data_IF_157643643013
#
_entry.id   IF_157643643013
#
_cell.length_a   1.000
_cell.length_b   1.000
_cell.length_c   1.000
_cell.angle_alpha   90.00
_cell.angle_beta   90.00
_cell.angle_gamma   90.00
#
_symmetry.space_group_name_H-M   'P 1'
#
loop_
_entity.id
_entity.type
_entity.pdbx_description
1 polymer ?
#
# COMPACT_ATOMS: atom_id res chain seq x y z
N UNK A 1 21.36 4.28 10.55
CA UNK A 1 21.17 4.46 8.74
C UNK A 1 21.92 5.63 8.22
N UNK A 2 22.43 5.31 6.97
CA UNK A 2 22.98 6.75 6.26
C UNK A 2 21.37 7.66 5.72
N UNK A 3 21.50 8.77 6.31
CA UNK A 3 20.47 9.96 4.99
C UNK A 3 20.52 9.26 3.82
N UNK A 4 21.73 9.07 2.96
CA UNK A 4 21.24 8.63 1.52
C UNK A 4 20.32 7.75 1.43
N UNK A 5 20.47 6.29 1.87
CA UNK A 5 19.69 5.20 1.69
C UNK A 5 18.36 5.54 2.20
N UNK A 6 17.81 6.64 3.35
CA UNK A 6 16.85 7.09 3.41
C UNK A 6 16.09 7.72 2.31
N UNK A 7 16.47 8.66 2.00
CA UNK A 7 16.39 9.36 0.46
C UNK A 7 16.52 8.35 -0.73
N UNK A 8 16.99 7.59 -0.81
CA UNK A 8 16.95 6.78 -2.35
C UNK A 8 15.36 5.88 -2.07
N UNK A 9 14.79 5.53 -0.75
CA UNK A 9 14.16 4.58 -0.75
C UNK A 9 13.02 5.74 -0.57
N UNK A 10 12.92 6.67 -0.16
CA UNK A 10 11.44 7.85 -0.24
C UNK A 10 11.22 7.87 -2.02
N UNK A 11 12.54 8.56 -2.50
CA UNK A 11 12.48 8.64 -4.03
C UNK A 11 11.66 7.53 -4.73
N UNK A 12 12.42 5.93 -4.19
CA UNK A 12 11.61 5.00 -5.22
C UNK A 12 9.91 4.56 -4.35
N UNK A 13 9.54 4.62 -3.60
CA UNK A 13 8.47 4.93 -2.84
C UNK A 13 7.62 5.24 -3.29
N UNK A 14 8.22 6.87 -3.86
CA UNK A 14 7.59 8.26 -3.89
C UNK A 14 7.02 7.56 -5.87
N UNK A 15 8.16 7.37 -6.13
CA UNK A 15 8.18 6.73 -7.90
C UNK A 15 7.03 5.65 -8.07
N UNK A 16 7.12 4.73 -6.65
CA UNK A 16 6.17 3.45 -7.10
C UNK A 16 4.68 4.12 -6.87
N UNK A 17 4.44 4.73 -6.10
CA UNK A 17 3.21 5.89 -5.46
C UNK A 17 2.57 6.70 -6.79
N UNK A 18 3.88 7.45 -7.59
CA UNK A 18 3.02 7.87 -8.89
C UNK A 18 2.59 6.61 -9.92
N UNK A 19 3.83 5.58 -10.07
CA UNK A 19 3.27 4.32 -10.71
C UNK A 19 1.47 3.77 -10.38
N UNK A 20 1.42 3.49 -9.77
CA UNK A 20 0.23 2.66 -9.32
C UNK A 20 -0.90 3.79 -9.22
N UNK A 21 -0.56 4.87 -9.11
CA UNK A 21 -1.69 6.52 -9.48
C UNK A 21 -1.80 6.36 -10.80
N UNK A 22 -0.95 6.36 -12.12
CA UNK A 22 -1.53 5.68 -13.37
C UNK A 22 -2.14 4.53 -13.81
N UNK A 23 -2.25 3.65 -13.21
CA UNK A 23 -2.47 2.34 -13.25
C UNK A 23 -3.91 2.81 -12.22
N UNK A 24 -4.42 3.14 -11.49
CA UNK A 24 -5.60 3.29 -10.70
C UNK A 24 -6.32 4.10 -11.76
N UNK A 25 -5.90 5.16 -12.22
CA UNK A 25 -6.47 5.88 -13.10
C UNK A 25 -6.69 5.37 -15.14
N UNK A 26 -5.71 4.58 -14.87
CA UNK A 26 -6.02 3.27 -16.22
C UNK A 26 -7.31 2.74 -15.77
N UNK A 27 -6.95 1.80 -15.02
CA UNK A 27 -7.83 1.00 -14.59
C UNK A 27 -9.37 1.47 -14.03
N UNK A 28 -9.53 2.92 -13.71
CA UNK A 28 -10.97 3.65 -13.45
C UNK A 28 -11.37 4.35 -14.46
N UNK A 29 -10.55 4.53 -15.56
CA UNK A 29 -10.96 5.77 -16.91
C UNK A 29 -10.98 7.02 -16.25
N UNK A 30 -9.87 7.25 -15.33
CA UNK A 30 -9.80 8.68 -14.26
C UNK A 30 -10.80 9.08 -13.45
N UNK A 31 -11.88 8.03 -13.21
CA UNK A 31 -13.16 8.09 -12.08
C UNK A 31 -12.78 7.79 -10.73
N UNK A 32 -13.48 8.57 -9.87
CA UNK A 32 -12.94 8.59 -8.66
C UNK A 32 -13.78 8.34 -7.68
N UNK A 33 -14.43 7.04 -6.93
CA UNK A 33 -14.95 7.07 -5.66
C UNK A 33 -16.90 6.45 -6.51
N UNK A 34 -16.73 6.02 -7.75
CA UNK A 34 -17.82 5.46 -8.03
C UNK A 34 -18.55 4.16 -8.03
N UNK A 35 -17.56 3.23 -8.01
CA UNK A 35 -17.67 2.02 -7.19
C UNK A 35 -16.78 2.03 -6.46
N UNK A 36 -17.10 0.51 -5.79
CA UNK A 36 -16.27 -0.27 -4.39
C UNK A 36 -15.20 -0.28 -4.63
N UNK A 37 -14.78 -1.00 -5.83
CA UNK A 37 -13.46 -1.64 -6.46
C UNK A 37 -12.30 0.15 -7.01
N UNK A 38 -13.22 0.99 -7.22
CA UNK A 38 -12.44 2.84 -7.34
C UNK A 38 -11.77 2.99 -6.52
N UNK A 39 -12.63 2.88 -5.41
CA UNK A 39 -12.34 3.65 -3.55
C UNK A 39 -11.03 3.06 -3.10
N UNK A 40 -11.59 1.55 -3.70
CA UNK A 40 -9.70 0.79 -2.98
C UNK A 40 -8.48 0.80 -3.79
N UNK A 41 -8.52 0.97 -5.05
CA UNK A 41 -7.44 1.33 -5.72
C UNK A 41 -7.15 2.93 -5.63
N UNK A 42 -7.65 3.80 -5.62
CA UNK A 42 -7.77 4.82 -5.01
C UNK A 42 -6.80 5.06 -3.94
N UNK A 43 -7.54 4.45 -2.65
CA UNK A 43 -7.00 4.03 -1.56
C UNK A 43 -5.34 3.80 -1.54
N UNK A 44 -5.22 2.26 -2.03
CA UNK A 44 -4.16 1.65 -2.48
C UNK A 44 -2.84 2.75 -2.90
N UNK A 45 -3.57 3.82 -3.86
CA UNK A 45 -2.65 4.86 -3.89
C UNK A 45 -1.90 5.82 -2.37
N UNK A 46 -3.33 6.19 -2.11
CA UNK A 46 -2.56 6.53 -0.73
C UNK A 46 -1.75 5.84 0.13
N UNK A 47 -2.27 5.01 0.08
CA UNK A 47 -1.30 3.81 1.13
C UNK A 47 0.05 4.08 0.70
N UNK A 48 0.51 3.87 -0.42
CA UNK A 48 1.81 3.91 -0.85
C UNK A 48 2.37 4.97 -0.52
N UNK A 49 1.46 6.36 -1.23
CA UNK A 49 2.13 7.86 -0.29
C UNK A 49 2.58 7.54 1.21
N UNK A 50 1.20 6.85 1.80
CA UNK A 50 1.59 6.70 3.57
C UNK A 50 2.68 6.42 3.79
N UNK A 51 3.12 4.79 2.74
CA UNK A 51 4.53 4.34 2.85
C UNK A 51 5.49 4.97 3.07
N UNK A 52 5.95 6.10 1.90
CA UNK A 52 6.74 6.68 1.56
C UNK A 52 7.08 7.50 2.64
N UNK A 53 5.91 8.14 3.28
CA UNK A 53 6.06 9.30 4.18
C UNK A 53 6.64 8.57 5.55
N UNK A 54 6.34 7.99 5.74
CA UNK A 54 6.59 6.97 6.67
C UNK A 54 8.12 6.47 6.62
N UNK A 55 8.60 6.07 5.46
CA UNK A 55 9.98 6.01 5.41
C UNK A 55 10.80 6.79 5.57
N UNK A 56 10.64 8.72 5.82
CA UNK A 56 11.35 9.52 5.93
C UNK A 56 10.78 9.80 7.87
N UNK A 57 10.18 9.45 8.44
CA UNK A 57 9.47 9.75 9.91
C UNK A 57 10.23 8.58 10.46
N UNK A 58 10.83 7.99 10.48
CA UNK A 58 11.69 6.57 11.46
C UNK A 58 10.60 6.30 12.36
N UNK A 59 9.26 6.94 12.60
CA UNK A 59 8.50 6.31 14.21
C UNK A 59 7.02 5.52 13.86
N UNK A 60 6.70 5.66 12.61
CA UNK A 60 5.31 5.11 12.15
C UNK A 60 5.47 3.54 11.39
N UNK A 61 6.53 2.80 11.60
CA UNK A 61 6.88 1.42 10.91
C UNK A 61 5.52 0.46 11.43
N UNK A 62 4.15 0.19 11.84
CA UNK A 62 3.02 -0.55 11.91
C UNK A 62 2.17 0.03 10.90
N UNK A 63 2.50 1.79 10.79
CA UNK A 63 1.24 2.13 9.54
C UNK A 63 1.67 1.97 8.31
N UNK A 64 2.75 1.93 7.98
CA UNK A 64 3.52 1.51 6.60
C UNK A 64 2.87 0.07 6.01
N UNK A 65 3.25 -0.83 7.53
CA UNK A 65 2.45 -2.74 7.02
C UNK A 65 1.18 -2.28 6.99
N UNK A 66 0.08 -1.77 7.72
CA UNK A 66 -0.88 -1.79 7.62
C UNK A 66 -1.26 -1.26 6.05
N UNK A 67 -0.74 0.06 5.63
CA UNK A 67 -1.18 0.45 4.30
C UNK A 67 -0.49 -0.75 2.88
N UNK A 68 0.34 -1.68 3.30
CA UNK A 68 1.34 -2.73 2.55
C UNK A 68 -0.12 -3.74 2.38
N UNK A 69 -0.86 -3.97 3.61
CA UNK A 69 -1.91 -5.27 3.83
C UNK A 69 -3.17 -4.36 3.22
N UNK A 70 -3.30 -3.06 2.57
CA UNK A 70 -4.44 -2.38 2.47
C UNK A 70 -4.31 -3.04 0.81
N UNK A 71 -2.95 -2.10 0.31
CA UNK A 71 -2.96 -2.91 -1.04
C UNK A 71 -2.57 -4.12 -1.35
N UNK A 72 -2.20 -5.17 -0.96
CA UNK A 72 -2.24 -6.24 -1.27
C UNK A 72 -4.22 -6.96 -0.86
N UNK A 73 -4.65 -6.33 -0.10
CA UNK A 73 -6.39 -6.21 -0.01
C UNK A 73 -6.84 -5.93 -1.69
N UNK A 74 -6.26 -4.68 -2.15
CA UNK A 74 -6.74 -4.02 -3.55
C UNK A 74 -6.09 -4.85 -4.62
N UNK A 75 -5.29 -6.19 -4.05
CA UNK A 75 -4.91 -6.05 -5.27
C UNK A 75 -5.41 -7.58 -5.55
N UNK A 76 -5.80 -8.58 -4.45
CA UNK A 76 -5.91 -9.75 -4.48
C UNK A 76 -7.17 -9.67 -3.90
N UNK A 77 -8.27 -9.38 -3.51
CA UNK A 77 -9.26 -9.52 -2.85
C UNK A 77 -10.71 -8.37 -3.34
N UNK A 78 -10.65 -7.61 -4.45
CA UNK A 78 -11.21 -6.86 -4.95
C UNK A 78 -12.16 -7.44 -6.20
N UNK A 79 -13.07 -7.17 -6.76
CA UNK A 79 -13.90 -7.41 -8.02
C UNK A 79 -12.65 -7.24 -8.93
N UNK A 80 -12.61 -8.26 -10.17
CA UNK A 80 -11.63 -8.19 -11.24
C UNK A 80 -10.15 -8.71 -10.89
N UNK A 81 -9.75 -9.24 -9.48
CA UNK A 81 -8.53 -9.60 -8.93
C UNK A 81 -8.00 -10.91 -10.00
N UNK A 82 -7.01 -11.05 -10.50
CA UNK A 82 -5.81 -9.91 -9.66
C UNK A 82 -5.37 -9.12 -10.46
N UNK A 83 -5.32 -7.83 -9.44
CA UNK A 83 -4.51 -6.99 -10.10
C UNK A 83 -2.84 -6.94 -9.65
N UNK A 84 -2.04 -7.27 -10.72
CA UNK A 84 -0.82 -7.76 -10.49
C UNK A 84 0.04 -6.99 -10.12
N UNK A 85 -0.26 -5.66 -10.44
CA UNK A 85 0.73 -4.47 -10.52
C UNK A 85 0.52 -3.75 -8.87
N UNK A 86 -1.03 -3.95 -8.17
CA UNK A 86 -0.49 -3.95 -6.70
C UNK A 86 -0.05 -4.99 -5.61
N UNK A 87 0.12 -5.71 -6.49
CA UNK A 87 0.78 -6.87 -5.83
C UNK A 87 2.18 -6.73 -5.45
N UNK A 88 2.66 -6.62 -7.13
CA UNK A 88 3.98 -5.75 -7.17
C UNK A 88 4.43 -4.75 -6.30
N UNK A 89 3.77 -3.97 -5.98
CA UNK A 89 3.82 -2.79 -5.74
C UNK A 89 4.09 -3.11 -3.82
N UNK A 90 3.34 -4.03 -3.17
CA UNK A 90 3.10 -4.54 -1.96
C UNK A 90 4.54 -5.27 -1.60
N UNK A 91 5.08 -6.01 -2.81
CA UNK A 91 6.37 -6.60 -2.63
C UNK A 91 7.63 -5.94 -2.48
N UNK A 92 7.09 -4.64 -3.55
CA UNK A 92 8.73 -3.47 -3.77
C UNK A 92 8.87 -2.50 -2.63
N UNK A 93 7.67 -2.59 -1.52
CA UNK A 93 7.33 -1.66 -0.84
C UNK A 93 8.03 -2.15 0.73
N UNK A 94 8.03 -3.51 0.94
CA UNK A 94 7.87 -4.41 1.89
C UNK A 94 9.57 -4.43 2.58
N UNK A 95 10.27 -4.49 1.54
CA UNK A 95 11.45 -4.46 2.20
C UNK A 95 12.00 -2.52 2.49
N UNK A 96 11.65 -2.07 1.64
CA UNK A 96 11.49 -0.42 2.17
C UNK A 96 11.23 0.11 3.35
N UNK A 97 10.45 -0.21 3.80
CA UNK A 97 9.68 0.70 4.76
C UNK A 97 10.69 -0.03 6.15
N UNK A 98 10.42 0.42 7.41
CA UNK A 98 10.80 0.19 8.83
C UNK A 98 10.00 -1.30 9.12
N UNK A 99 10.99 -1.60 9.82
CA UNK A 99 10.36 -2.93 10.16
C UNK A 99 9.70 -2.66 11.69
N UNK A 100 8.49 -3.17 12.05
CA UNK A 100 8.23 -3.06 13.29
C UNK A 100 8.83 -3.67 14.50
N UNK A 101 9.48 -3.18 15.26
CA UNK A 101 10.49 -3.49 16.54
C UNK A 101 11.59 -4.65 15.40
N UNK A 102 11.70 -4.18 14.84
CA UNK A 102 12.96 -4.84 13.99
C UNK A 102 12.37 -6.71 12.91
N UNK A 103 11.41 -7.18 13.15
CA UNK A 103 11.08 -8.15 12.98
C UNK A 103 10.15 -8.15 11.38
N UNK A 104 10.51 -8.75 10.81
CA UNK A 104 9.91 -9.19 9.64
C UNK A 104 8.59 -9.93 10.01
N UNK A 105 8.34 -11.13 10.39
CA UNK A 105 7.26 -11.63 10.94
C UNK A 105 5.88 -10.92 11.43
N UNK A 106 6.51 -10.17 11.95
CA UNK A 106 5.48 -8.83 12.83
C UNK A 106 4.83 -8.01 11.61
N UNK A 107 5.71 -7.28 10.51
CA UNK A 107 5.14 -6.50 9.34
C UNK A 107 4.36 -7.17 8.33
N UNK A 108 4.92 -8.65 8.17
CA UNK A 108 3.76 -10.22 7.66
C UNK A 108 2.72 -9.67 8.04
N UNK A 109 2.65 -10.17 9.84
CA UNK A 109 1.59 -10.47 9.96
C UNK A 109 0.87 -8.93 10.68
N UNK A 110 0.54 -7.86 10.55
CA UNK A 110 0.29 -6.60 10.50
C UNK A 110 -0.66 -6.24 9.23
N UNK A 111 0.21 -7.05 8.03
CA UNK A 111 0.26 -6.57 6.42
C UNK A 111 -1.21 -7.82 6.17
N UNK A 112 -0.95 -9.07 6.98
CA UNK A 112 -2.19 -10.05 6.85
C UNK A 112 -3.38 -9.60 7.51
N UNK A 113 -3.21 -9.19 8.63
CA UNK A 113 -4.21 -8.64 9.20
C UNK A 113 -4.85 -7.83 8.40
N UNK A 114 -4.37 -6.61 8.40
CA UNK A 114 -4.94 -5.41 7.84
C UNK A 114 -5.42 -5.39 6.62
N UNK A 115 -5.02 -6.63 5.74
CA UNK A 115 -5.87 -7.05 4.39
C UNK A 115 -7.11 -7.23 4.55
N UNK A 116 -6.96 -8.11 5.35
CA UNK A 116 -8.61 -9.35 6.02
C UNK A 116 -9.59 -7.92 6.76
N UNK A 117 -8.93 -7.22 7.46
CA UNK A 117 -9.82 -6.16 8.07
C UNK A 117 -10.30 -5.24 7.36
N UNK A 118 -9.76 -4.74 6.32
CA UNK A 118 -10.26 -3.74 5.21
C UNK A 118 -10.60 -4.65 4.30
N UNK A 119 -10.78 -5.84 3.97
CA UNK A 119 -11.64 -6.76 3.50
C UNK A 119 -13.27 -6.41 4.35
N UNK A 120 -13.30 -6.63 5.50
CA UNK A 120 -14.14 -6.50 6.12
C UNK A 120 -14.68 -5.18 6.46
N UNK A 121 -13.91 -4.21 6.78
CA UNK A 121 -14.27 -2.83 7.42
C UNK A 121 -14.89 -2.29 5.43
N UNK A 122 -14.50 -2.33 4.36
CA UNK A 122 -15.34 -2.35 3.35
C UNK A 122 -16.74 -2.49 2.92
N UNK A 123 -16.79 -3.92 2.94
CA UNK A 123 -17.97 -4.95 3.13
C UNK A 123 -19.12 -4.40 3.69
N UNK A 124 -18.87 -3.56 5.00
CA UNK A 124 -19.72 -2.73 5.58
C UNK A 124 -19.92 -1.02 5.51
N UNK A 125 -18.63 -0.77 4.49
CA UNK A 125 -19.19 0.55 4.07
C UNK A 125 -20.47 1.10 2.86
N UNK A 126 -20.97 2.01 3.31
CA UNK A 126 -22.26 2.27 3.07
C UNK A 126 -22.25 2.23 1.02
#
# INVERSE_FOLDING_TARGET
MSRTGKAARFFAAGFDTAAIGVLAFNETGGRFAATFAEYVLWGSVIAAAICAIVILADGLAPLAWIGIGYILFGGLLTQGSPHFGFVLLALALAPMVPRPRGSLSLGIGIAAVSAVVARIAIAFAP
#
